data_IF_730498816913
#
_entry.id   IF_730498816913
#
_cell.length_a   1.000
_cell.length_b   1.000
_cell.length_c   1.000
_cell.angle_alpha   90.00
_cell.angle_beta   90.00
_cell.angle_gamma   90.00
#
_symmetry.space_group_name_H-M   'P 1'
#
loop_
_entity.id
_entity.type
_entity.pdbx_description
1 polymer ?
#
# COMPACT_ATOMS: atom_id res chain seq x y z
N UNK A 1 59.72 -24.81 -11.02
CA UNK A 1 58.54 -25.22 -10.60
C UNK A 1 57.89 -24.06 -10.32
N UNK A 2 56.82 -23.20 -11.55
CA UNK A 2 55.97 -22.40 -10.68
C UNK A 2 54.72 -22.21 -10.33
N UNK A 3 53.81 -22.34 -9.09
CA UNK A 3 52.79 -22.33 -9.14
C UNK A 3 51.94 -21.80 -8.51
N UNK A 4 52.26 -20.11 -9.00
CA UNK A 4 50.75 -18.99 -8.30
C UNK A 4 49.55 -19.19 -8.41
N UNK A 5 48.92 -19.90 -7.78
CA UNK A 5 47.74 -19.76 -7.66
C UNK A 5 46.72 -18.28 -7.57
N UNK A 6 46.44 -17.99 -8.27
CA UNK A 6 46.04 -16.49 -8.25
C UNK A 6 44.45 -16.73 -7.68
N UNK A 7 43.88 -16.11 -6.54
CA UNK A 7 42.85 -16.42 -6.15
C UNK A 7 41.93 -15.10 -6.27
N UNK A 8 41.43 -15.35 -6.93
CA UNK A 8 40.47 -14.28 -8.02
C UNK A 8 39.45 -14.37 -6.66
N UNK A 9 39.45 -13.08 -5.63
CA UNK A 9 38.01 -13.01 -5.25
C UNK A 9 37.46 -11.82 -5.96
N UNK A 10 35.65 -12.84 -6.04
CA UNK A 10 34.57 -12.05 -6.94
C UNK A 10 34.20 -11.46 -6.11
N UNK A 11 34.50 -9.94 -6.27
CA UNK A 11 33.46 -9.02 -5.40
C UNK A 11 32.41 -8.90 -6.17
N UNK A 12 31.67 -9.59 -5.07
CA UNK A 12 30.04 -9.72 -4.82
C UNK A 12 29.41 -8.12 -4.94
N UNK A 13 28.59 -7.69 -5.67
CA UNK A 13 28.26 -6.03 -5.74
C UNK A 13 27.58 -5.44 -4.28
N UNK A 14 27.33 -4.54 -3.85
CA UNK A 14 27.01 -4.66 -2.68
C UNK A 14 25.51 -4.40 -2.53
N UNK A 15 25.03 -4.40 -3.59
CA UNK A 15 24.07 -4.16 -3.60
C UNK A 15 22.47 -5.23 -4.06
N UNK A 16 23.50 -6.87 -3.39
CA UNK A 16 22.69 -8.00 -3.79
C UNK A 16 21.43 -8.04 -2.39
N UNK A 17 21.74 -7.35 -1.33
CA UNK A 17 20.78 -7.11 -0.37
C UNK A 17 19.96 -6.24 -0.47
N UNK A 18 19.82 -5.24 -1.31
CA UNK A 18 19.20 -3.92 -1.84
C UNK A 18 17.81 -4.74 -2.24
N UNK A 19 16.24 -4.53 -2.02
CA UNK A 19 15.05 -4.83 -2.94
C UNK A 19 15.63 -3.90 -3.91
N UNK A 20 15.47 -4.63 -5.45
CA UNK A 20 15.19 -4.58 -5.96
C UNK A 20 14.57 -3.06 -6.94
N UNK A 21 13.83 -3.25 -5.99
CA UNK A 21 12.18 -2.22 -6.55
C UNK A 21 11.99 -1.32 -4.83
N UNK A 22 12.74 0.07 -5.08
CA UNK A 22 12.96 0.92 -3.48
C UNK A 22 11.58 1.50 -3.31
N UNK A 23 10.79 1.81 -2.41
CA UNK A 23 9.72 2.37 -2.11
C UNK A 23 9.34 3.79 -2.44
N UNK A 24 8.06 3.49 -3.13
CA UNK A 24 7.83 4.68 -3.97
C UNK A 24 6.89 5.16 -3.09
N UNK A 25 7.12 6.90 -3.39
CA UNK A 25 5.97 7.81 -2.71
C UNK A 25 3.93 7.11 -3.19
N UNK A 26 3.21 7.41 -2.16
CA UNK A 26 2.41 6.77 -2.95
C UNK A 26 1.38 7.96 -4.28
N UNK A 27 1.22 7.55 -5.06
CA UNK A 27 1.16 8.49 -5.98
C UNK A 27 -0.57 9.60 -5.25
N UNK A 28 -0.71 10.68 -6.04
CA UNK A 28 -1.85 11.77 -5.85
C UNK A 28 -3.41 11.04 -5.79
N UNK A 29 -3.40 9.96 -6.74
CA UNK A 29 -4.61 9.78 -7.63
C UNK A 29 -4.16 8.14 -7.93
N UNK A 30 -5.30 7.18 -7.16
CA UNK A 30 -5.04 5.68 -7.18
C UNK A 30 -5.92 4.93 -8.04
N UNK A 31 -5.47 3.45 -8.16
CA UNK A 31 -6.29 2.81 -8.67
C UNK A 31 -7.41 2.16 -7.58
N UNK A 32 -8.10 1.46 -8.07
CA UNK A 32 -9.25 0.75 -6.39
C UNK A 32 -8.14 -0.52 -5.78
N UNK A 33 -7.13 -0.75 -6.77
CA UNK A 33 -6.35 -1.85 -5.98
C UNK A 33 -4.97 -0.99 -5.29
N UNK A 34 -4.86 -0.16 -5.45
CA UNK A 34 -3.61 0.41 -5.07
C UNK A 34 -3.94 1.01 -3.53
N UNK A 35 -5.41 1.56 -3.51
CA UNK A 35 -6.31 2.09 -2.46
C UNK A 35 -6.82 1.28 -1.56
N UNK A 36 -6.93 0.08 -1.91
CA UNK A 36 -6.92 -0.99 -1.15
C UNK A 36 -5.46 -1.39 -0.10
N UNK A 37 -4.10 -1.53 -1.57
CA UNK A 37 -2.95 -1.49 -0.62
C UNK A 37 -2.83 -0.42 0.28
N UNK A 38 -3.07 0.77 -0.11
CA UNK A 38 -2.51 2.01 0.96
C UNK A 38 -3.49 1.68 1.96
N UNK A 39 -4.96 1.59 2.49
CA UNK A 39 -5.39 1.24 3.78
C UNK A 39 -5.20 -0.24 3.96
N UNK A 40 -4.57 -1.36 3.53
CA UNK A 40 -4.02 -1.73 3.86
C UNK A 40 -5.32 -3.24 3.90
N UNK A 41 -6.50 -2.87 3.57
CA UNK A 41 -7.57 -4.05 3.32
C UNK A 41 -7.27 -5.53 3.07
N UNK A 42 -5.95 -5.71 2.72
CA UNK A 42 -5.34 -6.83 2.46
C UNK A 42 -4.57 -7.61 3.24
N UNK A 43 -4.27 -7.12 4.48
CA UNK A 43 -3.40 -7.49 5.10
C UNK A 43 -4.17 -8.95 6.01
N UNK A 44 -3.27 -9.81 6.46
CA UNK A 44 -3.77 -10.92 7.59
C UNK A 44 -3.92 -12.12 6.47
N UNK A 45 -3.04 -11.83 4.79
CA UNK A 45 -3.51 -13.00 4.21
C UNK A 45 -4.73 -13.10 3.19
N UNK A 46 -5.45 -11.97 3.40
CA UNK A 46 -6.97 -11.67 2.65
C UNK A 46 -6.63 -11.68 1.38
N UNK A 47 -7.47 -12.28 0.28
CA UNK A 47 -7.47 -12.47 -1.19
C UNK A 47 -7.74 -10.62 -1.64
N UNK A 48 -7.34 -10.35 -2.22
CA UNK A 48 -7.56 -8.94 -3.52
C UNK A 48 -8.87 -8.74 -3.44
N UNK A 49 -9.50 -10.01 -4.02
CA UNK A 49 -11.47 -9.71 -4.61
C UNK A 49 -11.94 -9.11 -3.07
N UNK A 50 -12.05 -9.54 -1.96
CA UNK A 50 -12.09 -9.69 -0.96
C UNK A 50 -11.97 -7.99 -0.14
N UNK A 51 -10.90 -7.70 -0.85
CA UNK A 51 -10.30 -6.61 0.04
C UNK A 51 -10.79 -5.67 -1.01
N UNK A 52 -11.36 -6.04 -2.28
CA UNK A 52 -11.84 -5.15 -3.09
C UNK A 52 -13.37 -4.59 -2.66
N UNK A 53 -13.99 -5.47 -2.52
CA UNK A 53 -15.64 -5.92 -1.97
C UNK A 53 -15.54 -5.04 -0.53
N UNK A 54 -14.08 -5.00 -0.22
CA UNK A 54 -14.67 -4.05 1.25
C UNK A 54 -14.42 -2.85 1.16
N UNK A 55 -13.44 -1.92 0.08
CA UNK A 55 -13.77 -0.70 -0.53
C UNK A 55 -14.92 -0.68 -1.31
N UNK A 56 -15.46 -1.19 -1.69
CA UNK A 56 -16.78 -1.11 -2.57
C UNK A 56 -17.81 -0.99 -1.86
N UNK A 57 -17.86 -1.16 -0.50
CA UNK A 57 -18.67 -1.22 0.62
C UNK A 57 -18.43 -0.06 1.20
N UNK A 58 -17.39 0.51 1.39
CA UNK A 58 -16.83 1.75 1.89
C UNK A 58 -17.36 3.20 0.96
N UNK A 59 -17.50 3.04 -0.29
CA UNK A 59 -18.01 4.02 -1.09
C UNK A 59 -19.37 3.52 -1.21
N UNK A 60 -19.88 2.66 -1.44
CA UNK A 60 -21.63 2.35 -1.26
C UNK A 60 -22.23 3.17 0.16
N UNK A 61 -21.23 3.23 1.41
CA UNK A 61 -21.67 3.29 2.75
C UNK A 61 -21.27 5.07 2.68
N UNK A 62 -20.87 5.97 1.81
CA UNK A 62 -19.93 6.91 1.81
C UNK A 62 -18.87 7.66 2.62
N UNK A 63 -18.55 6.34 3.18
CA UNK A 63 -17.81 6.69 3.68
C UNK A 63 -15.71 7.14 3.19
N UNK A 64 -15.98 6.59 1.92
CA UNK A 64 -14.96 7.00 0.57
C UNK A 64 -15.58 7.81 -0.37
N UNK A 65 -15.03 8.57 -0.95
CA UNK A 65 -15.58 9.36 -2.14
C UNK A 65 -14.73 8.97 -3.36
N UNK A 66 -15.23 8.08 -4.22
CA UNK A 66 -14.31 8.15 -5.74
C UNK A 66 -14.56 8.90 -6.18
N UNK A 67 -13.79 9.62 -6.88
CA UNK A 67 -13.66 10.32 -8.34
C UNK A 67 -13.25 9.71 -9.84
N UNK A 68 -14.56 10.53 -10.60
CA UNK A 68 -14.72 9.57 -12.17
C UNK A 68 -13.31 10.08 -12.87
N UNK A 69 -12.60 9.35 -13.45
CA UNK A 69 -11.74 9.91 -14.29
C UNK A 69 -11.79 8.48 -15.56
N UNK A 70 -12.29 9.76 -16.67
CA UNK A 70 -12.80 9.32 -17.88
C UNK A 70 -13.65 8.00 -17.24
N UNK A 71 -13.59 6.64 -17.69
CA UNK A 71 -14.50 5.37 -17.65
C UNK A 71 -14.30 4.86 -16.12
N UNK A 72 -12.93 4.93 -15.39
CA UNK A 72 -12.62 4.06 -14.26
C UNK A 72 -13.13 5.17 -12.64
N UNK A 73 -13.18 4.64 -11.64
CA UNK A 73 -13.39 5.09 -10.57
C UNK A 73 -11.79 5.40 -10.15
N UNK A 74 -11.67 6.56 -9.55
CA UNK A 74 -10.54 6.67 -8.96
C UNK A 74 -10.47 7.26 -7.54
N UNK A 75 -8.79 7.04 -6.30
CA UNK A 75 -9.20 7.15 -5.00
C UNK A 75 -8.34 8.36 -4.72
N UNK A 76 -8.97 9.52 -4.95
CA UNK A 76 -7.36 10.58 -4.37
C UNK A 76 -6.80 10.34 -3.21
N UNK A 77 -6.07 10.44 -2.88
CA UNK A 77 -4.43 10.10 -1.62
C UNK A 77 -5.19 10.84 -0.49
N UNK A 78 -5.69 12.54 -0.94
CA UNK A 78 -6.07 13.09 0.10
C UNK A 78 -7.72 12.99 1.09
N UNK A 79 -8.41 12.11 0.09
CA UNK A 79 -9.60 11.91 0.41
C UNK A 79 -9.16 10.18 1.48
N UNK A 80 -8.31 9.08 1.08
CA UNK A 80 -8.21 7.83 2.06
C UNK A 80 -7.49 8.63 3.32
N UNK A 81 -6.79 9.62 3.20
CA UNK A 81 -6.52 10.13 4.21
C UNK A 81 -7.07 10.87 5.28
N UNK A 82 -8.75 11.38 4.52
CA UNK A 82 -9.22 11.99 5.48
C UNK A 82 -10.10 10.73 6.31
N UNK A 83 -10.02 9.55 5.47
CA UNK A 83 -11.00 8.31 6.17
C UNK A 83 -10.10 8.02 7.60
N UNK A 84 -8.41 7.62 6.79
CA UNK A 84 -7.95 7.00 7.80
C UNK A 84 -8.11 8.27 9.47
N UNK A 85 -7.74 9.27 9.31
CA UNK A 85 -8.38 10.10 10.10
C UNK A 85 -9.66 10.35 11.27
N UNK A 86 -10.35 9.86 9.94
CA UNK A 86 -11.97 10.04 10.84
C UNK A 86 -12.10 8.64 11.05
N UNK A 87 -11.42 7.44 11.04
CA UNK A 87 -11.86 6.43 11.85
C UNK A 87 -10.80 6.25 13.52
N UNK A 88 -9.66 6.92 13.35
CA UNK A 88 -9.01 7.30 13.95
C UNK A 88 -9.61 8.10 15.34
N UNK A 89 -10.38 8.95 14.70
CA UNK A 89 -11.19 10.04 15.64
C UNK A 89 -12.26 8.94 16.54
N UNK A 90 -13.00 8.56 15.39
CA UNK A 90 -14.10 7.89 15.97
C UNK A 90 -13.89 6.78 17.06
N UNK A 91 -12.42 6.15 17.02
CA UNK A 91 -11.92 4.86 17.69
C UNK A 91 -11.58 5.62 19.24
N UNK A 92 -11.05 7.04 19.15
CA UNK A 92 -10.83 7.15 20.40
C UNK A 92 -12.28 7.47 21.26
N UNK A 93 -12.79 8.35 20.47
CA UNK A 93 -14.26 8.73 21.08
C UNK A 93 -15.09 7.22 21.86
N UNK A 94 -15.10 6.18 20.92
CA UNK A 94 -15.53 4.82 21.47
C UNK A 94 -14.90 4.34 22.75
N UNK A 95 -13.58 4.81 22.50
CA UNK A 95 -12.82 3.87 23.89
C UNK A 95 -13.03 5.26 25.20
N UNK A 96 -12.75 6.17 25.01
CA UNK A 96 -13.32 7.27 26.33
C UNK A 96 -14.98 6.98 26.66
N UNK A 97 -15.72 5.86 26.44
CA UNK A 97 -17.06 6.44 26.55
C UNK A 97 -17.18 5.15 27.67
N UNK A 98 -15.72 4.21 27.35
CA UNK A 98 -16.26 2.61 27.96
C UNK A 98 -14.67 2.68 29.38
#
# INVERSE_FOLDING_TARGET
MNGSRGTSLSFHSLTDWLPTDPPRVAPSLMTAQEAVVYLRLDEGGRDMADALKSLEYLVQTGRVRPCRVGRNNRFARAELQRFVLDQTERYGQEKSRT
#
